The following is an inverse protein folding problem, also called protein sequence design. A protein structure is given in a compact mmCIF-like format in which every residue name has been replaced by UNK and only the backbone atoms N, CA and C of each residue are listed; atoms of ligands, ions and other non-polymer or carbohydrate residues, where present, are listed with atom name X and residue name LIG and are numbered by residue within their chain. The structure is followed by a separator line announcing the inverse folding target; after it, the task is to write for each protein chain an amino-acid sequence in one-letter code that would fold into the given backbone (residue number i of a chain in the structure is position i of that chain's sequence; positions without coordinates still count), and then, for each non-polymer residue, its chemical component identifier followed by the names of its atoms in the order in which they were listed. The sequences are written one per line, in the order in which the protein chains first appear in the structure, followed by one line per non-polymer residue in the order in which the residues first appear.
data_IF_086296491811
#
_entry.id   IF_086296491811
#
_cell.length_a   1.000
_cell.length_b   1.000
_cell.length_c   1.000
_cell.angle_alpha   90.00
_cell.angle_beta   90.00
_cell.angle_gamma   90.00
#
_symmetry.space_group_name_H-M   'P 1'
#
loop_
_entity.id
_entity.type
_entity.pdbx_description
1 polymer ?
#
# COMPACT_ATOMS: atom_id res chain seq x y z
N UNK A 1 15.02 -12.58 -29.01
CA UNK A 1 14.45 -14.13 -28.99
C UNK A 1 15.15 -14.75 -28.10
N UNK A 2 15.60 -14.25 -26.68
CA UNK A 2 16.31 -15.49 -25.26
C UNK A 2 15.66 -17.07 -25.35
N UNK A 3 16.03 -17.35 -25.79
CA UNK A 3 16.50 -19.32 -25.84
C UNK A 3 17.34 -19.55 -24.78
N UNK A 4 16.46 -18.84 -23.48
CA UNK A 4 17.07 -19.01 -21.97
C UNK A 4 16.42 -20.99 -22.03
N UNK A 5 17.82 -21.78 -22.33
CA UNK A 5 17.89 -23.37 -21.83
C UNK A 5 17.28 -23.64 -20.61
N UNK A 6 16.05 -24.14 -19.73
CA UNK A 6 15.85 -24.81 -18.79
C UNK A 6 17.05 -25.76 -18.15
N UNK A 7 17.35 -24.59 -16.89
CA UNK A 7 17.90 -25.65 -16.36
C UNK A 7 17.26 -27.11 -15.75
N UNK A 8 17.87 -28.06 -16.22
CA UNK A 8 16.87 -29.35 -16.03
C UNK A 8 16.67 -29.75 -14.52
N UNK A 9 17.85 -29.35 -13.94
CA UNK A 9 17.72 -29.74 -12.29
C UNK A 9 16.77 -28.48 -11.50
N UNK A 10 16.67 -27.12 -11.87
CA UNK A 10 15.44 -26.49 -11.56
C UNK A 10 13.87 -26.64 -11.86
N UNK A 11 14.03 -27.45 -12.89
CA UNK A 11 12.77 -28.06 -13.72
C UNK A 11 11.94 -29.57 -12.65
N UNK A 12 12.92 -29.96 -11.82
CA UNK A 12 13.00 -30.83 -11.56
C UNK A 12 12.46 -30.43 -9.90
N UNK A 13 13.39 -29.94 -9.16
CA UNK A 13 13.06 -29.51 -8.02
C UNK A 13 11.84 -28.73 -8.09
N UNK A 14 11.08 -27.86 -8.68
CA UNK A 14 9.98 -27.35 -9.33
C UNK A 14 8.50 -28.35 -9.55
N UNK A 15 9.13 -29.53 -10.28
CA UNK A 15 7.88 -30.41 -10.25
C UNK A 15 7.89 -31.34 -9.33
N UNK A 16 8.85 -31.65 -8.32
CA UNK A 16 8.86 -32.52 -7.07
C UNK A 16 7.80 -31.67 -5.82
N UNK A 17 7.85 -30.56 -5.76
CA UNK A 17 6.86 -29.78 -4.92
C UNK A 17 5.64 -29.65 -5.51
N UNK A 18 5.09 -29.46 -7.13
CA UNK A 18 3.80 -30.23 -7.49
C UNK A 18 3.10 -31.21 -7.03
N UNK A 19 1.77 -31.13 -6.75
CA UNK A 19 0.62 -32.07 -6.55
C UNK A 19 0.79 -33.42 -7.12
N UNK A 20 1.88 -33.97 -8.08
CA UNK A 20 1.87 -35.08 -8.86
C UNK A 20 0.62 -35.37 -10.12
N UNK A 21 -0.71 -34.82 -9.33
CA UNK A 21 -1.77 -35.39 -10.25
C UNK A 21 -2.00 -35.49 -11.70
N UNK A 22 -1.10 -34.62 -12.07
CA UNK A 22 -1.56 -34.85 -13.85
C UNK A 22 -2.61 -34.56 -14.52
N UNK A 23 -3.74 -33.92 -13.49
CA UNK A 23 -4.97 -33.42 -13.98
C UNK A 23 -5.41 -32.57 -14.81
N UNK A 24 -4.51 -31.79 -15.75
CA UNK A 24 -5.20 -31.41 -16.75
C UNK A 24 -5.78 -29.83 -16.38
N UNK A 25 -6.39 -29.61 -15.16
CA UNK A 25 -7.00 -28.33 -14.27
C UNK A 25 -6.29 -26.79 -14.88
N UNK A 26 -5.25 -26.90 -14.80
CA UNK A 26 -4.14 -25.49 -14.64
C UNK A 26 -3.72 -25.23 -16.55
N UNK A 27 -4.45 -26.16 -17.57
CA UNK A 27 -4.40 -26.07 -18.79
C UNK A 27 -2.80 -27.05 -19.49
N UNK A 28 -2.52 -27.51 -18.24
CA UNK A 28 -1.39 -28.45 -19.30
C UNK A 28 -1.87 -30.04 -18.91
N UNK A 29 -1.14 -30.77 -19.17
CA UNK A 29 -1.53 -32.24 -19.55
C UNK A 29 -0.97 -32.94 -18.27
N UNK A 30 0.88 -32.44 -18.26
CA UNK A 30 1.29 -32.94 -17.38
C UNK A 30 1.93 -31.98 -16.18
N UNK A 31 2.28 -32.03 -14.71
CA UNK A 31 2.86 -31.33 -13.94
C UNK A 31 4.68 -31.03 -14.65
N UNK A 32 5.14 -31.55 -15.13
CA UNK A 32 6.11 -31.44 -15.98
C UNK A 32 6.33 -29.94 -16.64
N UNK A 33 5.37 -30.24 -17.72
CA UNK A 33 4.76 -29.02 -18.54
C UNK A 33 4.48 -27.54 -18.04
N UNK A 34 3.81 -28.21 -16.68
CA UNK A 34 3.08 -26.80 -15.92
C UNK A 34 4.62 -26.32 -14.77
N UNK A 35 5.33 -27.32 -14.83
CA UNK A 35 6.69 -27.07 -13.86
C UNK A 35 7.74 -25.73 -15.02
N UNK A 36 7.69 -26.16 -16.04
CA UNK A 36 8.23 -25.62 -17.41
C UNK A 36 7.80 -24.74 -17.76
N UNK A 37 6.37 -24.67 -17.86
CA UNK A 37 5.85 -23.46 -18.22
C UNK A 37 5.90 -22.28 -17.09
N UNK A 38 5.88 -22.59 -15.83
CA UNK A 38 5.37 -21.44 -14.69
C UNK A 38 7.45 -21.15 -14.65
N UNK A 39 8.40 -21.72 -14.90
CA UNK A 39 9.64 -21.39 -14.94
C UNK A 39 10.27 -20.65 -16.07
N UNK A 40 9.58 -20.27 -17.50
CA UNK A 40 9.33 -19.61 -18.08
C UNK A 40 8.12 -18.55 -18.17
N UNK A 41 7.89 -18.21 -17.02
CA UNK A 41 6.84 -17.17 -16.94
C UNK A 41 5.98 -17.01 -17.71
N UNK A 42 5.25 -18.29 -18.37
CA UNK A 42 4.12 -18.73 -19.38
C UNK A 42 2.40 -19.06 -18.53
N UNK A 43 2.59 -18.85 -17.43
CA UNK A 43 1.22 -19.50 -16.37
C UNK A 43 1.91 -18.91 -14.84
N UNK A 44 0.64 -19.01 -14.36
CA UNK A 44 0.79 -18.31 -12.99
C UNK A 44 0.56 -19.86 -11.80
N UNK A 45 0.95 -19.79 -10.65
CA UNK A 45 1.12 -20.64 -9.92
C UNK A 45 -0.38 -21.15 -9.34
N UNK A 46 -1.32 -20.00 -8.50
CA UNK A 46 -3.11 -20.20 -9.32
C UNK A 46 -3.79 -20.82 -9.53
N UNK A 47 -3.33 -21.29 -10.73
CA UNK A 47 -4.03 -22.36 -12.24
C UNK A 47 -3.83 -23.68 -11.07
N UNK A 48 -2.73 -24.05 -9.98
CA UNK A 48 -2.92 -25.30 -9.86
C UNK A 48 -3.79 -25.14 -8.38
N UNK A 49 -5.12 -25.65 -8.49
CA UNK A 49 -6.22 -25.68 -7.14
C UNK A 49 -5.26 -26.40 -6.66
N UNK A 50 -5.23 -27.88 -6.59
CA UNK A 50 -4.77 -28.56 -5.47
C UNK A 50 -3.82 -28.10 -4.71
N UNK A 51 -2.70 -27.21 -5.48
CA UNK A 51 -1.56 -26.72 -4.51
C UNK A 51 -1.98 -26.18 -3.38
N UNK A 52 -3.33 -25.52 -3.63
CA UNK A 52 -3.88 -24.53 -2.16
C UNK A 52 -4.34 -25.09 -1.20
N UNK A 53 -4.50 -26.42 -1.29
CA UNK A 53 -5.19 -27.53 -0.18
C UNK A 53 -3.99 -27.21 0.85
N UNK A 54 -4.50 -27.75 2.01
CA UNK A 54 -3.81 -27.66 3.34
C UNK A 54 -2.73 -28.53 3.70
N UNK A 55 -2.63 -29.79 2.81
CA UNK A 55 -1.85 -31.00 2.74
C UNK A 55 -0.69 -30.38 1.77
N UNK A 56 -0.78 -29.39 0.87
CA UNK A 56 0.92 -28.79 0.31
C UNK A 56 0.87 -27.42 0.43
N UNK A 57 0.86 -26.88 1.67
CA UNK A 57 1.17 -25.61 2.31
C UNK A 57 2.81 -25.27 2.12
N UNK A 58 3.45 -26.11 3.05
CA UNK A 58 4.84 -26.42 2.84
C UNK A 58 5.92 -25.92 1.78
N UNK A 59 5.15 -27.11 0.81
CA UNK A 59 5.47 -27.38 -0.85
C UNK A 59 5.38 -25.88 -1.64
N UNK A 60 3.78 -25.48 -1.17
CA UNK A 60 3.72 -24.06 -1.94
C UNK A 60 4.41 -22.66 -1.44
N UNK A 61 5.26 -22.97 -0.40
CA UNK A 61 6.38 -21.67 0.43
C UNK A 61 7.27 -21.98 -0.42
N UNK A 62 7.74 -23.29 -0.22
CA UNK A 62 9.16 -23.73 -0.67
C UNK A 62 8.92 -23.11 -2.51
N UNK A 63 7.80 -23.65 -2.89
CA UNK A 63 7.87 -23.18 -4.40
C UNK A 63 8.15 -22.02 -4.51
N UNK A 64 7.33 -21.17 -3.92
CA UNK A 64 6.99 -19.75 -3.61
C UNK A 64 8.48 -19.14 -4.30
N UNK A 65 9.34 -19.45 -2.83
CA UNK A 65 10.61 -19.39 -2.68
C UNK A 65 11.39 -19.38 -3.97
N UNK A 66 11.68 -20.83 -4.42
CA UNK A 66 12.14 -21.24 -6.02
C UNK A 66 12.13 -19.98 -7.09
N UNK A 67 10.78 -19.87 -6.87
CA UNK A 67 9.51 -18.45 -8.28
C UNK A 67 10.15 -17.34 -7.89
N UNK A 68 10.80 -16.84 -6.70
CA UNK A 68 11.34 -15.81 -6.56
C UNK A 68 12.71 -15.70 -6.56
N UNK A 69 13.16 -16.89 -6.30
CA UNK A 69 14.99 -16.72 -6.64
C UNK A 69 15.26 -16.77 -8.57
N UNK A 70 14.51 -17.66 -9.33
CA UNK A 70 14.44 -17.86 -10.20
C UNK A 70 14.04 -16.28 -11.14
N UNK A 71 13.70 -15.00 -10.93
CA UNK A 71 12.69 -13.93 -10.94
C UNK A 71 11.73 -14.30 -12.09
N UNK A 72 11.39 -15.38 -12.11
CA UNK A 72 9.88 -15.62 -12.83
C UNK A 72 8.41 -14.74 -12.02
N UNK A 73 8.46 -14.93 -10.79
CA UNK A 73 7.49 -14.20 -10.01
C UNK A 73 8.10 -12.74 -10.07
N UNK A 74 7.92 -11.40 -10.59
CA UNK A 74 8.81 -10.54 -10.41
C UNK A 74 8.57 -9.75 -8.63
N UNK A 75 9.88 -9.85 -8.14
CA UNK A 75 10.13 -9.15 -6.79
C UNK A 75 8.74 -8.20 -6.54
N UNK A 76 7.74 -8.71 -5.33
CA UNK A 76 6.82 -7.57 -4.80
C UNK A 76 8.13 -6.31 -4.71
N UNK A 77 7.83 -5.63 -5.64
CA UNK A 77 8.63 -3.97 -5.21
C UNK A 77 7.93 -3.38 -3.56
N UNK A 78 9.24 -3.70 -2.53
CA UNK A 78 8.60 -2.99 -1.37
C UNK A 78 8.72 -1.67 -1.47
N UNK A 79 7.87 -1.13 -0.53
CA UNK A 79 6.97 0.23 -0.41
C UNK A 79 7.89 0.43 0.32
N UNK A 80 9.25 1.85 0.19
CA UNK A 80 10.06 1.89 1.39
C UNK A 80 9.61 3.39 1.33
N UNK A 81 9.30 3.52 3.15
CA UNK A 81 9.44 4.80 3.14
C UNK A 81 10.78 5.77 3.22
N UNK A 82 10.47 6.93 2.22
CA UNK A 82 12.16 7.87 2.25
C UNK A 82 12.73 8.37 3.77
N UNK A 83 11.53 8.26 4.59
CA UNK A 83 12.27 9.38 6.05
C UNK A 83 12.73 8.22 7.06
N UNK A 84 11.69 7.28 7.06
CA UNK A 84 11.45 6.42 8.30
C UNK A 84 12.43 4.98 7.50
N UNK A 85 12.29 4.85 6.76
CA UNK A 85 13.07 3.34 6.00
C UNK A 85 11.95 2.14 6.29
N UNK A 86 10.81 2.23 6.37
CA UNK A 86 9.75 1.38 6.83
C UNK A 86 9.19 1.12 5.54
N UNK A 87 8.71 -0.47 5.24
CA UNK A 87 7.89 -1.02 4.49
C UNK A 87 6.40 -1.00 4.95
N UNK A 88 5.86 -0.33 3.90
CA UNK A 88 4.62 -0.21 3.75
C UNK A 88 3.87 -1.56 2.93
N UNK A 89 2.82 -1.35 3.36
CA UNK A 89 1.84 -2.58 2.51
C UNK A 89 1.32 -2.53 1.37
N UNK A 90 0.67 -1.10 1.43
CA UNK A 90 0.03 -0.11 0.46
C UNK A 90 0.50 0.86 -0.10
N UNK A 91 0.05 1.29 -1.23
CA UNK A 91 0.12 2.95 -1.25
C UNK A 91 -1.35 3.58 -1.63
N UNK A 92 -1.51 4.83 -0.72
CA UNK A 92 -3.04 4.90 -0.96
C UNK A 92 -2.28 6.27 -1.62
N UNK A 93 -3.87 5.85 -3.15
CA UNK A 93 -3.95 7.46 -3.50
C UNK A 93 -5.09 7.50 -3.57
N UNK A 94 -4.90 9.53 -4.36
CA UNK A 94 -6.01 10.18 -4.19
C UNK A 94 -7.39 9.45 -4.92
N UNK A 95 -8.95 9.74 -4.73
CA UNK A 95 -10.15 9.14 -5.53
C UNK A 95 -9.76 9.54 -6.88
N UNK A 96 -10.51 9.61 -7.49
CA UNK A 96 -10.80 9.43 -9.02
C UNK A 96 -11.05 10.67 -9.47
N UNK A 97 -9.96 11.75 -10.07
CA UNK A 97 -10.43 12.86 -10.47
C UNK A 97 -10.01 13.60 -9.50
N UNK A 98 -9.27 13.50 -7.78
CA UNK A 98 -8.65 14.01 -6.85
C UNK A 98 -7.53 14.42 -6.75
N UNK A 99 -7.24 15.74 -6.20
CA UNK A 99 -5.66 16.39 -6.59
C UNK A 99 -4.88 15.34 -5.01
N UNK A 100 -5.68 15.31 -4.01
CA UNK A 100 -4.86 14.33 -3.37
C UNK A 100 -5.55 13.33 -2.09
N UNK A 101 -5.28 12.23 -1.44
CA UNK A 101 -5.91 11.66 -0.86
C UNK A 101 -6.79 12.74 -0.12
N UNK A 102 -7.91 12.36 0.79
CA UNK A 102 -8.83 13.20 1.69
C UNK A 102 -8.41 12.41 2.88
N UNK A 103 -8.32 14.12 3.78
CA UNK A 103 -7.69 13.48 5.53
C UNK A 103 -8.80 13.94 6.01
N UNK A 104 -9.21 13.59 7.21
CA UNK A 104 -9.83 13.42 8.11
C UNK A 104 -9.81 14.41 9.14
N UNK A 105 -9.44 15.68 9.86
CA UNK A 105 -8.90 16.07 10.82
C UNK A 105 -9.87 16.40 11.76
N UNK A 106 -9.08 16.30 13.30
CA UNK A 106 -9.84 16.88 14.03
C UNK A 106 -9.26 18.25 14.61
N UNK A 107 -9.26 19.30 14.12
CA UNK A 107 -8.56 20.65 14.76
C UNK A 107 -9.00 20.65 16.31
N UNK A 108 -7.82 21.09 17.05
CA UNK A 108 -7.47 21.91 18.23
C UNK A 108 -7.75 23.60 18.57
N UNK A 109 -9.11 23.97 17.46
CA UNK A 109 -9.42 25.01 17.60
C UNK A 109 -10.97 25.21 18.00
N UNK A 110 -11.42 26.71 18.37
CA UNK A 110 -12.51 27.07 18.69
C UNK A 110 -12.63 28.23 17.18
N UNK A 111 -12.18 28.14 16.61
CA UNK A 111 -12.34 29.18 14.70
C UNK A 111 -13.69 28.13 14.22
N UNK A 112 -14.19 28.58 13.16
CA UNK A 112 -14.58 28.85 12.77
C UNK A 112 -14.75 28.34 11.36
N UNK A 113 -14.30 27.00 11.14
CA UNK A 113 -13.92 26.63 9.56
C UNK A 113 -14.69 26.24 8.28
N UNK A 114 -14.69 26.80 7.10
CA UNK A 114 -16.01 26.68 6.18
C UNK A 114 -15.05 25.86 4.69
N UNK A 115 -16.36 24.79 4.57
CA UNK A 115 -15.67 24.15 3.03
C UNK A 115 -15.50 25.20 2.08
N UNK A 116 -14.37 24.93 1.38
CA UNK A 116 -13.86 25.82 0.29
C UNK A 116 -12.36 26.97 0.66
N UNK A 117 -12.07 27.11 2.39
CA UNK A 117 -11.21 27.83 2.86
C UNK A 117 -10.03 26.83 2.68
N UNK A 118 -9.10 27.65 2.67
CA UNK A 118 -7.52 26.99 2.85
C UNK A 118 -7.14 27.19 4.15
N UNK A 119 -6.60 26.48 4.70
CA UNK A 119 -6.21 26.26 6.30
C UNK A 119 -4.30 26.04 6.57
N UNK A 120 -4.06 26.72 7.24
CA UNK A 120 -2.71 25.89 7.68
C UNK A 120 -2.79 25.18 9.04
N UNK A 121 -2.20 24.09 9.07
CA UNK A 121 -1.47 23.62 10.62
C UNK A 121 -1.06 22.62 10.17
N UNK A 122 -0.26 22.14 11.56
CA UNK A 122 0.20 21.52 11.86
C UNK A 122 -0.05 19.62 11.88
N UNK A 123 -0.16 18.97 11.74
CA UNK A 123 -0.51 17.59 12.44
C UNK A 123 0.04 17.24 13.49
N UNK A 124 -0.65 17.23 14.64
CA UNK A 124 -0.10 16.13 15.91
C UNK A 124 0.95 14.82 15.10
N UNK A 125 1.98 15.08 15.98
CA UNK A 125 2.81 14.10 15.48
C UNK A 125 4.07 14.04 14.22
N UNK A 126 3.53 15.20 13.27
CA UNK A 126 4.21 15.33 11.93
C UNK A 126 4.90 16.63 12.53
N UNK A 127 6.65 17.21 11.93
CA UNK A 127 6.97 18.27 12.23
C UNK A 127 6.73 19.43 11.37
N UNK A 128 6.01 18.77 10.01
CA UNK A 128 5.90 19.54 9.37
C UNK A 128 4.66 20.42 8.47
N UNK A 129 4.66 21.63 8.42
CA UNK A 129 3.07 22.53 8.35
C UNK A 129 2.79 21.88 6.60
N UNK A 130 1.51 21.81 6.66
CA UNK A 130 0.36 21.23 5.84
C UNK A 130 -0.22 22.25 5.43
N UNK A 131 -0.91 22.42 4.40
CA UNK A 131 -2.35 24.32 3.94
C UNK A 131 -3.13 22.67 3.18
N UNK A 132 -4.14 22.99 3.25
CA UNK A 132 -5.07 21.71 3.06
C UNK A 132 -6.38 22.91 2.44
N UNK A 133 -6.73 22.44 1.69
CA UNK A 133 -8.48 23.15 0.98
C UNK A 133 -9.15 22.28 1.64
N UNK A 134 -10.35 22.93 2.55
CA UNK A 134 -11.43 21.88 3.13
C UNK A 134 -12.30 21.59 2.16
N UNK A 135 -12.93 20.47 2.41
CA UNK A 135 -13.54 19.87 1.43
C UNK A 135 -15.30 19.72 2.06
N UNK A 136 -15.56 19.96 3.26
CA UNK A 136 -16.32 20.16 4.47
C UNK A 136 -16.30 19.87 5.64
N UNK A 137 -17.40 20.52 6.30
CA UNK A 137 -17.38 20.36 8.10
C UNK A 137 -18.30 19.39 8.36
N UNK A 138 -18.28 18.49 9.20
CA UNK A 138 -19.00 17.77 10.00
C UNK A 138 -18.67 17.15 11.43
N UNK A 139 -19.56 17.85 12.50
CA UNK A 139 -19.35 17.86 14.08
C UNK A 139 -18.40 17.66 14.71
N UNK A 140 -17.55 18.75 13.62
CA UNK A 140 -16.09 19.64 14.35
C UNK A 140 -14.84 18.56 13.80
N UNK A 141 -15.58 17.82 12.64
CA UNK A 141 -14.88 16.94 11.83
C UNK A 141 -14.30 17.77 10.84
N UNK A 142 -12.99 18.01 10.08
CA UNK A 142 -13.19 18.59 8.80
C UNK A 142 -12.40 17.50 8.03
N UNK A 143 -13.03 17.25 6.67
CA UNK A 143 -12.20 16.78 5.73
C UNK A 143 -11.64 17.61 4.57
N UNK A 144 -10.23 17.22 4.77
CA UNK A 144 -9.25 18.35 3.46
C UNK A 144 -8.98 17.55 2.20
N UNK A 145 -8.24 18.12 1.29
CA UNK A 145 -7.37 18.18 0.43
C UNK A 145 -6.07 18.75 0.58
N UNK A 146 -5.13 18.16 0.21
CA UNK A 146 -3.53 18.52 0.55
C UNK A 146 -3.23 19.61 -0.59
N UNK A 147 -2.83 20.85 -0.38
CA UNK A 147 -3.13 21.78 -1.44
C UNK A 147 -1.35 21.68 -1.41
N UNK A 148 -0.36 21.66 -0.21
CA UNK A 148 1.10 21.73 -0.19
C UNK A 148 1.30 23.55 -0.17
N UNK A 149 2.21 23.65 0.14
CA UNK A 149 2.59 25.03 0.06
C UNK A 149 3.16 25.85 -1.21
N UNK A 150 1.95 25.85 -2.06
CA UNK A 150 2.04 26.28 -3.04
C UNK A 150 2.22 27.92 -3.85
N UNK A 151 2.19 28.73 -2.56
CA UNK A 151 2.39 30.21 -2.20
C UNK A 151 3.96 30.25 -2.68
N UNK A 152 4.53 28.98 -2.28
CA UNK A 152 6.05 29.32 -2.18
C UNK A 152 7.16 28.89 -4.21
N UNK A 153 5.82 28.57 -4.62
CA UNK A 153 5.92 28.31 -6.00
C UNK A 153 5.89 29.60 -7.25
N UNK A 154 4.96 30.41 -6.59
CA UNK A 154 4.36 31.62 -7.11
C UNK A 154 4.45 33.11 -6.07
N UNK A 155 5.43 33.63 -6.42
CA UNK A 155 5.37 34.58 -5.36
C UNK A 155 4.53 35.91 -5.54
N UNK A 156 4.17 35.65 -6.67
CA UNK A 156 2.50 36.75 -7.55
C UNK A 156 1.14 36.07 -7.13
N UNK A 157 1.32 35.32 -6.48
CA UNK A 157 0.22 34.63 -6.09
C UNK A 157 -0.95 35.02 -4.81
N UNK A 158 -1.68 35.80 -4.62
CA UNK A 158 -2.57 35.49 -3.52
C UNK A 158 -3.15 34.40 -2.60
N UNK A 159 -2.06 34.07 -1.43
CA UNK A 159 -2.01 32.99 -1.11
C UNK A 159 -2.92 33.19 0.29
N UNK A 160 -4.55 33.19 0.52
CA UNK A 160 -4.86 33.47 1.69
C UNK A 160 -5.42 32.16 2.57
N UNK A 161 -5.06 32.01 3.37
CA UNK A 161 -4.87 30.85 4.60
C UNK A 161 -5.28 31.43 6.09
N UNK A 162 -6.63 30.59 6.62
CA UNK A 162 -6.28 30.63 8.19
C UNK A 162 -5.59 29.61 9.00
N UNK A 163 -4.94 30.03 9.51
CA UNK A 163 -4.05 29.13 10.93
C UNK A 163 -4.78 29.30 11.83
N UNK A 164 -5.16 27.45 12.20
CA UNK A 164 -5.98 26.87 12.88
C UNK A 164 -5.05 26.01 13.79
N UNK A 165 -3.87 25.92 13.88
CA UNK A 165 -2.95 25.38 15.08
C UNK A 165 -2.58 24.18 14.93
N UNK A 166 -3.02 23.38 15.61
CA UNK A 166 -2.35 21.72 15.37
C UNK A 166 -3.67 20.85 15.26
N UNK A 167 -4.01 19.86 14.68
CA UNK A 167 -4.66 18.94 14.44
C UNK A 167 -4.50 17.61 14.46
N UNK A 168 -5.39 16.73 15.00
CA UNK A 168 -4.77 15.32 14.61
C UNK A 168 -5.78 14.43 13.44
N UNK A 169 -5.02 13.77 13.16
CA UNK A 169 -5.37 13.21 11.78
C UNK A 169 -6.30 11.80 12.01
N UNK A 170 -7.31 12.17 11.63
CA UNK A 170 -7.91 11.24 12.08
C UNK A 170 -8.47 10.09 10.95
N UNK A 171 -8.36 10.15 9.78
CA UNK A 171 -8.27 9.11 8.90
C UNK A 171 -7.95 9.77 7.55
N UNK A 172 -7.99 9.12 6.71
CA UNK A 172 -7.69 9.00 4.97
C UNK A 172 -8.59 7.92 4.45
N UNK A 173 -8.99 8.72 3.12
CA UNK A 173 -9.53 8.30 2.51
C UNK A 173 -9.02 8.05 0.82
N UNK A 174 -8.91 7.11 0.03
CA UNK A 174 -8.49 6.92 -0.92
C UNK A 174 -8.81 5.61 -1.88
N UNK A 175 -7.65 5.44 -2.77
CA UNK A 175 -7.60 4.24 -4.02
C UNK A 175 -6.21 3.61 -3.18
N UNK A 176 -6.27 2.39 -3.17
CA UNK A 176 -5.37 1.02 -2.84
C UNK A 176 -4.86 0.76 -3.55
N UNK A 177 -3.60 1.12 -3.74
CA UNK A 177 -2.46 0.34 -4.90
C UNK A 177 -1.63 -0.54 -4.70
N UNK A 178 -1.63 -1.99 -4.67
CA UNK A 178 -1.06 -3.22 -4.00
C UNK A 178 -1.95 -4.25 -3.51
N UNK A 179 -1.95 -4.92 -2.46
CA UNK A 179 -2.82 -5.89 -1.85
C UNK A 179 -3.81 -5.53 -1.37
N UNK A 180 -4.52 -5.94 -1.71
CA UNK A 180 -6.48 -5.68 -0.92
C UNK A 180 -6.07 -5.74 0.77
N UNK A 181 -6.05 -5.35 1.86
CA UNK A 181 -6.53 -5.26 3.13
C UNK A 181 -8.19 -5.76 3.12
N UNK A 182 -7.99 -6.54 4.58
CA UNK A 182 -9.61 -7.10 5.23
C UNK A 182 -9.83 -5.53 5.95
N UNK A 183 -11.09 -5.13 5.84
CA UNK A 183 -12.05 -4.61 6.66
C UNK A 183 -11.71 -4.95 8.24
N UNK A 184 -10.79 -3.87 8.97
CA UNK A 184 -11.09 -4.36 10.42
C UNK A 184 -9.06 -4.69 11.00
N UNK A 185 -8.04 -4.71 9.38
CA UNK A 185 -6.60 -4.96 9.27
C UNK A 185 -6.22 -3.58 9.85
N UNK A 186 -5.07 -3.88 10.74
CA UNK A 186 -4.08 -2.77 10.41
C UNK A 186 -3.39 -2.78 9.26
N UNK A 187 -2.97 -1.29 8.60
CA UNK A 187 -2.00 -1.46 7.39
C UNK A 187 -1.34 -0.24 7.50
N UNK A 188 -0.03 -0.97 7.27
CA UNK A 188 1.28 0.48 7.03
C UNK A 188 1.03 0.86 5.53
N UNK A 189 0.89 2.34 5.21
CA UNK A 189 0.84 2.89 4.06
C UNK A 189 1.46 4.01 3.82
N UNK A 190 1.47 4.60 2.63
CA UNK A 190 2.59 5.42 2.16
C UNK A 190 1.29 6.31 1.58
N UNK A 191 0.71 7.34 1.98
CA UNK A 191 -0.27 8.41 1.03
C UNK A 191 0.78 8.78 0.02
N UNK A 192 0.31 8.86 -1.68
CA UNK A 192 0.76 9.02 -2.47
C UNK A 192 1.60 10.47 -3.04
N UNK A 193 1.32 11.30 -2.24
CA UNK A 193 1.61 13.00 -2.21
C UNK A 193 2.30 13.07 -0.79
N UNK A 194 2.17 12.20 0.45
CA UNK A 194 2.88 13.10 1.27
C UNK A 194 4.58 13.05 0.99
N UNK A 195 4.37 14.40 1.44
CA UNK A 195 6.02 15.44 0.88
C UNK A 195 7.38 14.51 1.95
N UNK A 196 6.70 13.80 3.19
CA UNK A 196 8.15 12.80 3.63
C UNK A 196 8.66 11.83 3.35
N UNK A 197 7.26 11.42 2.43
CA UNK A 197 6.96 10.02 1.91
C UNK A 197 7.31 8.96 3.01
N UNK A 198 6.70 9.38 4.12
CA UNK A 198 6.61 8.74 5.47
C UNK A 198 5.51 7.65 5.55
N UNK A 199 6.14 6.14 6.00
CA UNK A 199 5.04 5.60 6.26
C UNK A 199 4.37 5.83 7.58
N UNK A 200 2.59 5.60 7.59
CA UNK A 200 1.34 5.74 8.07
C UNK A 200 0.67 4.22 8.95
N UNK A 201 0.27 4.19 9.58
CA UNK A 201 -0.79 2.88 9.56
C UNK A 201 -1.89 3.27 10.19
N UNK A 202 -2.73 2.25 9.94
CA UNK A 202 -3.87 2.70 10.58
C UNK A 202 -5.14 1.26 10.04
N UNK A 203 -6.37 1.22 11.07
CA UNK A 203 -7.12 0.22 10.52
C UNK A 203 -8.25 0.91 9.81
N UNK A 204 -8.29 -0.24 8.95
CA UNK A 204 -8.98 -0.02 7.47
C UNK A 204 -10.77 -0.49 7.91
N UNK A 205 -11.40 0.48 7.62
CA UNK A 205 -13.02 0.50 8.82
C UNK A 205 -13.74 0.44 7.66
N UNK A 206 -13.48 0.62 6.28
CA UNK A 206 -14.60 0.23 4.59
C UNK A 206 -13.44 -0.12 3.78
N UNK A 207 -13.95 -0.33 3.14
CA UNK A 207 -13.25 -1.32 1.44
C UNK A 207 -14.46 -1.39 0.59
N UNK A 208 -14.71 -0.62 -0.54
CA UNK A 208 -15.65 -0.85 -1.52
C UNK A 208 -14.85 -1.04 -3.03
N UNK A 209 -14.44 -1.77 -3.48
CA UNK A 209 -13.35 -2.02 -4.75
C UNK A 209 -12.36 -2.28 -4.20
N UNK A 210 -11.50 -0.65 -4.94
CA UNK A 210 -10.31 -0.18 -3.92
C UNK A 210 -10.12 0.68 -3.18
N UNK A 211 -11.49 1.30 -3.58
CA UNK A 211 -11.49 2.98 -2.47
C UNK A 211 -11.36 2.39 -0.95
N UNK A 212 -10.94 3.11 -0.25
CA UNK A 212 -10.54 2.47 1.71
C UNK A 212 -11.07 4.17 2.39
N UNK A 213 -11.46 3.63 3.28
CA UNK A 213 -11.36 4.37 4.85
C UNK A 213 -10.65 3.82 5.72
N UNK A 214 -9.47 4.35 5.69
CA UNK A 214 -8.18 4.13 6.87
C UNK A 214 -8.38 5.25 7.75
N UNK A 215 -8.92 4.44 9.62
CA UNK A 215 -9.02 5.55 10.44
C UNK A 215 -8.54 5.22 11.57
N UNK A 216 -7.96 5.85 12.91
CA UNK A 216 -6.90 5.47 13.83
C UNK A 216 -5.62 5.40 13.69
N UNK A 217 -5.54 6.28 12.84
CA UNK A 217 -3.79 6.87 12.53
C UNK A 217 -3.30 7.07 13.57
N UNK A 218 -2.15 6.24 13.52
CA UNK A 218 -0.86 6.77 13.41
C UNK A 218 0.40 6.89 12.41
N UNK A 219 0.64 8.64 12.70
CA UNK A 219 1.77 9.02 11.84
C UNK A 219 2.90 8.85 11.60
N UNK A 220 3.12 7.71 12.75
CA UNK A 220 4.39 7.01 13.20
C UNK A 220 4.51 5.73 13.09
N UNK A 221 5.21 4.89 11.83
CA UNK A 221 4.41 3.45 11.95
C UNK A 221 5.67 2.70 13.46
N UNK A 222 4.68 2.58 14.84
CA UNK A 222 5.72 1.94 16.29
C UNK A 222 5.91 1.08 15.83
N UNK A 223 7.55 0.48 15.34
CA UNK A 223 8.13 -0.58 14.87
C UNK A 223 8.44 -0.42 16.38
N UNK A 224 9.21 -1.75 17.53
CA UNK A 224 9.72 -1.80 18.81
C UNK A 224 10.96 -2.20 17.98
N UNK A 225 11.81 -1.48 18.25
CA UNK A 225 13.41 -1.61 18.04
C UNK A 225 13.92 -2.99 17.61
N UNK A 226 14.14 -3.29 16.32
CA UNK A 226 14.78 -4.45 16.17
C UNK A 226 16.08 -4.70 17.34
N UNK A 227 16.02 -5.68 17.87
CA UNK A 227 16.66 -5.65 18.55
C UNK A 227 18.46 -5.91 17.90
N UNK A 228 19.26 -4.74 18.09
CA UNK A 228 20.48 -5.00 17.08
C UNK A 228 21.31 -6.52 17.92
N UNK A 229 21.60 -6.76 16.65
CA UNK A 229 22.27 -8.34 17.10
C UNK A 229 23.64 -7.58 17.05
N UNK A 230 24.17 -7.85 18.78
CA UNK A 230 25.18 -7.44 18.94
C UNK A 230 26.22 -8.61 18.76
#
# INVERSE_FOLDING_TARGET
MNKGSIDISQQNKVLMLLPGYNCGICGYARCDEFAGALLKSRTQLEKCRFLYQEIFQEDLAKLQEILKETKVIPDEKKIIGVMDNYEADIILKPLHGEESCRETLYPFTREKIKAGEIIRYRPLGCPIIHFAKVLEENHGLITVHLVGPCHRIDSEAEFEYKDIGVCMVGGFQGTIEGKLPRVGETVRFLPYHCMMQKVHSGVVVQLEGRQAIIEGIDLKVWAPPVKGND
#
